data_IF_602814902138
#
_entry.id   IF_602814902138
#
_cell.length_a   1.000
_cell.length_b   1.000
_cell.length_c   1.000
_cell.angle_alpha   90.00
_cell.angle_beta   90.00
_cell.angle_gamma   90.00
#
_symmetry.space_group_name_H-M   'P 1'
#
loop_
_entity.id
_entity.type
_entity.pdbx_description
1 polymer ?
#
# COMPACT_ATOMS: atom_id res chain seq x y z
N UNK A 1 -1.95 13.61 14.58
CA UNK A 1 -2.05 13.32 13.32
C UNK A 1 -2.92 13.52 12.28
N UNK A 2 -2.81 14.63 11.44
CA UNK A 2 -3.94 15.21 10.39
C UNK A 2 -3.09 14.94 9.05
N UNK A 3 -4.73 14.51 8.12
CA UNK A 3 -4.62 14.44 6.34
C UNK A 3 -5.50 15.61 5.64
N UNK A 4 -4.57 15.37 5.02
CA UNK A 4 -5.94 16.25 3.72
C UNK A 4 -5.46 16.13 2.26
N UNK A 5 -6.38 15.80 1.42
CA UNK A 5 -6.15 15.84 0.23
C UNK A 5 -6.39 16.54 -0.48
N UNK A 6 -5.15 16.74 -1.33
CA UNK A 6 -4.71 17.87 -2.26
C UNK A 6 -5.00 17.63 -3.85
N UNK A 7 -5.92 18.18 -4.34
CA UNK A 7 -6.26 18.43 -6.07
C UNK A 7 -5.20 19.68 -6.44
N UNK A 8 -4.24 18.92 -7.28
CA UNK A 8 -3.49 20.07 -7.75
C UNK A 8 -4.02 21.23 -8.92
N UNK A 9 -3.64 22.16 -8.95
CA UNK A 9 -4.58 23.55 -9.53
C UNK A 9 -3.43 23.43 -10.47
N UNK A 10 -3.42 24.23 -12.13
CA UNK A 10 -2.63 24.48 -12.63
C UNK A 10 -1.65 25.38 -11.92
N UNK A 11 -2.03 26.32 -11.24
CA UNK A 11 -1.24 27.14 -9.64
C UNK A 11 -0.19 26.23 -8.45
N UNK A 12 0.94 26.61 -8.41
CA UNK A 12 1.24 26.11 -7.44
C UNK A 12 0.45 26.46 -5.91
N UNK A 13 -0.14 25.70 -5.11
CA UNK A 13 -0.85 26.07 -3.99
C UNK A 13 0.17 26.32 -2.85
N UNK A 14 -0.40 26.54 -1.54
CA UNK A 14 0.13 27.12 -0.86
C UNK A 14 -0.30 26.08 0.86
N UNK A 15 0.27 25.10 1.24
CA UNK A 15 -0.52 24.92 2.84
C UNK A 15 -0.27 25.77 3.89
N UNK A 16 -0.88 26.14 4.77
CA UNK A 16 -0.84 26.48 6.00
C UNK A 16 -1.33 25.74 7.02
N UNK A 17 -0.46 25.72 8.45
CA UNK A 17 -0.78 24.85 9.15
C UNK A 17 -0.36 26.29 10.54
N UNK A 18 -1.65 26.28 11.36
CA UNK A 18 -1.50 26.51 12.69
C UNK A 18 -0.64 25.62 13.88
N UNK A 19 0.46 25.89 14.63
CA UNK A 19 0.57 25.40 15.77
C UNK A 19 1.04 25.78 16.76
N UNK A 20 0.91 25.81 17.90
CA UNK A 20 1.77 26.17 19.17
C UNK A 20 1.84 27.77 19.15
N UNK A 21 0.59 28.75 18.16
CA UNK A 21 0.68 29.88 17.97
C UNK A 21 1.86 29.90 16.62
N UNK A 22 2.46 29.06 16.25
CA UNK A 22 3.26 29.71 14.44
C UNK A 22 2.83 29.66 13.66
N UNK A 23 2.46 30.10 12.40
CA UNK A 23 2.22 29.26 11.25
C UNK A 23 3.35 28.84 10.22
N UNK A 24 3.25 27.85 9.81
CA UNK A 24 3.97 27.05 8.92
C UNK A 24 3.47 26.95 7.78
N UNK A 25 4.28 27.17 6.42
CA UNK A 25 4.00 27.67 5.05
C UNK A 25 4.71 26.33 4.35
N UNK A 26 4.00 25.46 3.54
CA UNK A 26 4.51 24.57 2.72
C UNK A 26 4.18 24.82 1.31
N UNK A 27 4.82 24.65 0.03
CA UNK A 27 4.94 25.00 -0.86
C UNK A 27 4.59 23.37 -1.48
N UNK A 28 2.71 23.66 -2.42
CA UNK A 28 2.51 22.24 -2.28
C UNK A 28 3.06 22.29 -4.35
N UNK A 29 2.84 20.92 -4.62
CA UNK A 29 3.13 21.07 -6.26
C UNK A 29 2.49 20.88 -7.08
N UNK A 30 2.68 21.86 -8.34
CA UNK A 30 1.85 21.91 -9.18
C UNK A 30 0.82 20.81 -10.04
N UNK A 31 0.23 20.83 -10.79
CA UNK A 31 -0.48 19.87 -11.56
C UNK A 31 0.44 19.52 -12.52
N UNK A 32 1.14 18.21 -13.28
CA UNK A 32 1.85 18.30 -13.82
C UNK A 32 0.85 17.94 -15.21
N UNK A 33 1.02 18.69 -16.66
CA UNK A 33 0.32 19.07 -17.66
C UNK A 33 -0.03 17.72 -18.45
N UNK A 34 0.61 16.28 -18.31
CA UNK A 34 0.89 15.22 -19.11
C UNK A 34 1.49 14.44 -17.88
N UNK A 35 0.56 13.06 -17.80
CA UNK A 35 0.91 12.31 -16.52
C UNK A 35 -0.36 11.31 -16.32
N UNK A 36 0.11 9.88 -15.44
CA UNK A 36 -0.95 9.04 -14.74
C UNK A 36 -1.00 9.12 -13.42
N UNK A 37 -2.20 8.95 -13.07
CA UNK A 37 -2.62 8.63 -11.56
C UNK A 37 -2.85 6.86 -11.19
N UNK A 38 -1.88 6.77 -10.55
CA UNK A 38 -2.79 5.43 -9.67
C UNK A 38 -2.99 5.36 -8.68
N UNK A 39 -4.58 4.98 -8.45
CA UNK A 39 -5.44 5.11 -7.30
C UNK A 39 -5.56 3.42 -6.85
N UNK A 40 -5.51 3.37 -6.04
CA UNK A 40 -5.89 2.01 -4.83
C UNK A 40 -6.87 2.41 -3.69
N UNK A 41 -8.23 1.65 -4.00
CA UNK A 41 -9.35 1.33 -3.02
C UNK A 41 -9.14 0.16 -2.31
N UNK A 42 -8.34 0.08 -1.13
CA UNK A 42 -8.18 -1.39 -0.57
C UNK A 42 -9.38 -1.54 0.16
N UNK A 43 -10.40 -2.85 -0.43
CA UNK A 43 -11.68 -3.25 0.28
C UNK A 43 -11.31 -4.52 0.72
N UNK A 44 -11.16 -4.90 1.62
CA UNK A 44 -10.93 -6.32 2.66
C UNK A 44 -10.52 -7.83 1.47
N UNK A 45 -11.42 -7.91 1.23
CA UNK A 45 -11.57 -8.85 -0.28
C UNK A 45 -11.24 -8.39 -1.57
N UNK A 46 -10.61 -7.51 -1.79
CA UNK A 46 -10.87 -6.92 -3.16
C UNK A 46 -9.86 -5.67 -3.32
N UNK A 47 -9.14 -5.47 -4.09
CA UNK A 47 -8.03 -3.98 -4.10
C UNK A 47 -8.65 -3.43 -5.48
N UNK A 48 -9.49 -2.62 -5.42
CA UNK A 48 -10.27 -1.77 -6.75
C UNK A 48 -9.09 -0.63 -7.23
N UNK A 49 -8.67 -1.00 -8.34
CA UNK A 49 -7.48 -0.16 -8.82
C UNK A 49 -7.79 0.42 -10.19
N UNK A 50 -7.48 2.05 -9.98
CA UNK A 50 -8.45 2.72 -10.99
C UNK A 50 -6.85 3.67 -12.00
N UNK A 51 -6.29 3.56 -12.54
CA UNK A 51 -5.20 3.92 -13.49
C UNK A 51 -6.29 5.22 -14.77
N UNK A 52 -5.59 6.45 -14.23
CA UNK A 52 -6.21 7.61 -15.48
C UNK A 52 -4.82 8.11 -15.73
N UNK A 53 -5.08 8.61 -17.05
CA UNK A 53 -4.46 9.53 -17.92
C UNK A 53 -4.63 11.26 -18.02
N UNK A 54 -4.21 11.90 -18.05
CA UNK A 54 -3.99 13.13 -18.50
C UNK A 54 -4.37 12.99 -20.52
N UNK A 55 -5.27 13.56 -20.62
CA UNK A 55 -5.70 13.54 -21.91
C UNK A 55 -4.39 13.95 -22.79
N UNK A 56 -3.38 14.71 -22.38
CA UNK A 56 -2.27 15.05 -23.33
C UNK A 56 -1.28 13.89 -22.87
N UNK A 57 -1.42 12.58 -22.42
CA UNK A 57 -0.38 11.86 -21.77
C UNK A 57 -0.84 11.12 -23.32
N UNK A 58 0.52 10.67 -23.77
CA UNK A 58 0.69 9.50 -24.61
C UNK A 58 -0.19 8.37 -24.71
N UNK A 59 -0.90 7.61 -25.93
CA UNK A 59 -1.36 6.44 -25.55
C UNK A 59 -0.50 5.31 -25.92
N UNK A 60 0.18 5.18 -24.41
CA UNK A 60 0.86 4.00 -24.74
C UNK A 60 0.47 2.45 -24.19
N UNK A 61 1.09 1.79 -24.65
CA UNK A 61 0.69 0.74 -23.48
C UNK A 61 1.67 0.71 -22.16
N UNK A 62 0.80 0.61 -21.09
CA UNK A 62 1.53 0.16 -19.74
C UNK A 62 1.21 -1.16 -19.45
N UNK A 63 1.43 -1.61 -18.25
CA UNK A 63 1.46 -2.76 -17.16
C UNK A 63 1.40 -2.09 -16.25
N UNK A 64 0.63 -2.75 -15.28
CA UNK A 64 0.37 -2.79 -14.25
C UNK A 64 0.98 -3.75 -13.27
N UNK A 65 1.79 -4.04 -12.64
CA UNK A 65 2.48 -5.17 -11.63
C UNK A 65 2.30 -5.10 -9.80
N UNK A 66 2.12 -6.06 -9.57
CA UNK A 66 1.72 -6.39 -8.65
C UNK A 66 2.56 -6.92 -7.58
N UNK A 67 3.64 -6.39 -6.75
CA UNK A 67 5.02 -7.56 -5.87
C UNK A 67 4.59 -7.20 -4.78
N UNK A 68 5.00 -8.35 -4.18
CA UNK A 68 5.56 -8.12 -2.47
C UNK A 68 7.23 -8.72 -2.33
N UNK A 69 7.77 -8.00 -1.26
CA UNK A 69 8.76 -8.14 -1.24
C UNK A 69 10.00 -8.34 -2.02
N UNK A 70 9.91 -7.84 -3.01
CA UNK A 70 10.53 -7.98 -4.27
C UNK A 70 10.20 -9.21 -5.29
N UNK A 71 9.37 -9.97 -5.01
CA UNK A 71 8.44 -11.19 -5.77
C UNK A 71 7.26 -10.62 -6.62
N UNK A 72 7.16 -10.53 -7.77
CA UNK A 72 5.92 -10.67 -8.62
C UNK A 72 5.31 -11.57 -8.68
N UNK A 73 3.65 -11.17 -8.57
CA UNK A 73 2.78 -12.24 -8.39
C UNK A 73 2.04 -11.75 -9.62
N UNK A 74 1.56 -10.35 -9.89
CA UNK A 74 0.73 -10.36 -10.81
C UNK A 74 1.02 -8.96 -11.90
N UNK A 75 0.93 -9.01 -13.36
CA UNK A 75 1.24 -8.13 -14.40
C UNK A 75 0.33 -8.15 -15.27
N UNK A 76 -0.65 -7.32 -15.34
CA UNK A 76 -1.46 -6.69 -16.28
C UNK A 76 -1.13 -5.65 -17.21
N UNK A 77 -1.51 -5.92 -18.32
CA UNK A 77 -1.35 -5.26 -19.31
C UNK A 77 -2.75 -3.93 -19.43
N UNK A 78 -2.51 -2.69 -20.09
CA UNK A 78 -3.29 -1.56 -19.87
C UNK A 78 -3.79 -1.26 -21.37
N UNK A 79 -4.77 -1.39 -21.57
CA UNK A 79 -5.45 -0.56 -22.70
C UNK A 79 -6.48 0.51 -22.25
N UNK A 80 -5.92 1.82 -22.60
CA UNK A 80 -7.26 2.46 -22.36
C UNK A 80 -8.22 2.96 -23.12
N UNK A 81 -8.05 2.61 -24.85
CA UNK A 81 -8.57 2.78 -26.11
C UNK A 81 -8.56 4.39 -26.33
N UNK A 82 -9.88 4.84 -25.90
CA UNK A 82 -9.85 6.15 -26.20
C UNK A 82 -10.39 6.75 -24.94
N UNK A 83 -10.59 6.05 -23.79
CA UNK A 83 -10.62 6.45 -22.30
C UNK A 83 -9.73 6.92 -21.73
N UNK A 84 -10.50 7.62 -20.85
CA UNK A 84 -9.32 8.54 -19.76
C UNK A 84 -8.58 7.88 -18.72
N UNK A 85 -9.40 6.95 -18.06
CA UNK A 85 -9.56 5.47 -16.99
C UNK A 85 -9.75 4.53 -17.47
N UNK A 86 -8.94 3.64 -16.78
CA UNK A 86 -9.14 2.12 -16.47
C UNK A 86 -9.35 1.79 -15.96
N UNK A 87 -9.99 0.71 -14.92
CA UNK A 87 -10.77 -0.13 -13.55
C UNK A 87 -10.58 -1.65 -14.23
N UNK A 88 -9.99 -2.07 -13.21
CA UNK A 88 -10.01 -3.30 -12.77
C UNK A 88 -9.47 -3.88 -11.49
N UNK A 89 -10.08 -5.01 -10.92
CA UNK A 89 -9.91 -5.70 -9.61
C UNK A 89 -9.07 -6.97 -9.40
N UNK A 90 -8.37 -6.97 -8.43
CA UNK A 90 -7.82 -7.86 -7.74
C UNK A 90 -8.11 -8.43 -6.47
N UNK A 91 -8.55 -9.67 -6.66
CA UNK A 91 -9.00 -10.36 -5.56
C UNK A 91 -7.46 -10.30 -4.29
N UNK A 92 -7.33 -9.86 -3.26
CA UNK A 92 -6.85 -9.92 -2.16
C UNK A 92 -6.55 -11.84 -1.78
N UNK A 93 -7.26 -12.48 -2.08
CA UNK A 93 -6.84 -14.21 -2.15
C UNK A 93 -5.78 -14.69 -2.90
N UNK A 94 -5.39 -13.91 -3.55
CA UNK A 94 -4.47 -13.93 -4.45
C UNK A 94 -3.20 -13.48 -4.26
N UNK A 95 -2.87 -13.03 -3.70
CA UNK A 95 -2.01 -11.96 -3.23
C UNK A 95 -1.44 -12.43 -1.38
N UNK A 96 0.14 -12.12 -1.13
CA UNK A 96 0.39 -12.59 0.55
C UNK A 96 -0.20 -11.81 1.21
N UNK A 97 -0.64 -11.99 2.57
CA UNK A 97 -0.38 -10.75 3.54
C UNK A 97 0.32 -10.10 3.96
N UNK A 98 0.71 -8.57 3.66
CA UNK A 98 1.46 -7.52 4.55
C UNK A 98 1.50 -6.29 3.12
N UNK A 99 2.66 -6.01 2.88
CA UNK A 99 2.45 -4.83 2.04
C UNK A 99 2.53 -5.42 0.55
N UNK A 100 1.98 -4.75 -0.53
CA UNK A 100 2.35 -4.71 -1.53
C UNK A 100 2.14 -3.82 -2.35
N UNK A 101 3.42 -3.72 -3.47
CA UNK A 101 3.76 -2.62 -4.16
C UNK A 101 2.78 -2.62 -5.40
N UNK A 102 2.28 -1.94 -5.80
CA UNK A 102 1.78 -1.65 -7.05
C UNK A 102 2.40 -0.57 -7.92
N UNK A 103 3.29 -1.14 -8.72
CA UNK A 103 3.33 -0.47 -9.95
C UNK A 103 3.12 -0.22 -11.48
N UNK A 104 3.11 1.47 -11.72
CA UNK A 104 2.45 1.57 -13.23
C UNK A 104 4.08 1.50 -14.29
N UNK A 105 3.99 1.07 -14.98
CA UNK A 105 5.11 0.77 -16.08
C UNK A 105 5.16 1.07 -17.52
N UNK A 106 5.91 1.30 -17.97
CA UNK A 106 5.85 1.77 -19.03
C UNK A 106 6.27 0.16 -20.54
N UNK A 107 6.55 0.49 -21.47
CA UNK A 107 7.11 -0.78 -22.13
C UNK A 107 8.81 -0.87 -22.11
N UNK A 108 9.32 0.37 -22.07
CA UNK A 108 10.55 0.20 -21.75
C UNK A 108 11.26 0.22 -20.09
N UNK A 109 10.28 -0.45 -19.37
CA UNK A 109 10.54 -0.36 -17.85
C UNK A 109 10.50 0.27 -16.70
N UNK A 110 10.11 1.58 -17.54
CA UNK A 110 10.01 2.66 -16.17
C UNK A 110 9.13 3.06 -15.44
N UNK A 111 9.31 3.41 -14.40
CA UNK A 111 7.91 3.46 -13.60
C UNK A 111 7.29 4.80 -13.31
N UNK A 112 6.26 4.64 -13.65
CA UNK A 112 5.40 5.85 -14.10
C UNK A 112 4.65 6.38 -12.70
N UNK A 113 4.19 5.54 -11.73
CA UNK A 113 3.38 5.78 -10.75
C UNK A 113 3.88 4.62 -10.09
N UNK A 114 3.52 4.59 -8.49
CA UNK A 114 4.16 3.33 -7.80
C UNK A 114 2.78 4.02 -6.19
N UNK A 115 2.30 2.93 -6.00
CA UNK A 115 1.69 2.89 -4.56
C UNK A 115 1.66 1.70 -3.48
N UNK A 116 1.55 1.86 -2.57
CA UNK A 116 1.85 1.09 -1.78
C UNK A 116 0.28 0.83 -0.75
N UNK A 117 -0.02 -0.66 -0.50
CA UNK A 117 -1.13 -0.84 0.12
C UNK A 117 -0.68 -2.21 1.44
N UNK A 118 -1.87 -2.64 2.34
CA UNK A 118 -1.12 -3.73 3.18
C UNK A 118 -2.74 -4.70 3.01
N UNK A 119 -2.27 -5.88 2.61
CA UNK A 119 -3.01 -6.67 2.34
C UNK A 119 -3.20 -7.52 3.88
N UNK A 120 -4.48 -7.35 4.35
CA UNK A 120 -4.59 -8.24 5.96
C UNK A 120 -4.28 -9.90 5.79
N UNK A 121 -3.47 -9.97 6.76
CA UNK A 121 -3.97 -11.90 6.76
C UNK A 121 -5.41 -12.52 7.04
N UNK A 122 -5.71 -13.23 6.43
CA UNK A 122 -6.95 -14.15 6.61
C UNK A 122 -7.28 -14.76 7.86
N UNK A 123 -5.96 -15.07 8.59
CA UNK A 123 -6.02 -16.08 10.12
C UNK A 123 -4.79 -15.21 10.68
N UNK A 124 -5.57 -14.45 11.80
CA UNK A 124 -4.08 -13.92 12.92
C UNK A 124 -3.86 -15.76 13.57
N UNK A 125 -2.81 -15.65 14.08
CA UNK A 125 -2.39 -16.73 15.05
C UNK A 125 -2.10 -15.30 16.29
N UNK A 126 -2.96 -15.89 17.08
CA UNK A 126 -2.45 -15.26 18.98
C UNK A 126 -0.95 -16.77 19.23
N UNK A 127 -0.70 -15.22 19.68
CA UNK A 127 1.03 -16.20 20.33
C UNK A 127 0.87 -15.68 21.62
N UNK A 128 0.69 -16.43 22.31
CA UNK A 128 0.99 -16.04 23.75
C UNK A 128 2.23 -16.88 24.44
N UNK A 129 3.01 -15.71 25.41
CA UNK A 129 4.39 -16.70 26.13
C UNK A 129 4.28 -15.61 27.33
N UNK A 130 4.91 -16.48 28.27
CA UNK A 130 4.92 -16.40 29.27
C UNK A 130 6.35 -17.43 30.06
N UNK A 131 7.13 -16.51 30.85
CA UNK A 131 8.11 -17.11 31.62
C UNK A 131 7.84 -18.20 32.91
N UNK A 132 8.98 -18.73 33.53
CA UNK A 132 8.15 -19.15 34.64
C UNK A 132 8.35 -18.39 36.15
N UNK A 133 9.20 -17.27 36.02
CA UNK A 133 9.50 -16.26 36.70
C UNK A 133 9.24 -14.96 36.35
N UNK A 134 8.85 -13.76 36.91
CA UNK A 134 8.08 -12.17 36.65
C UNK A 134 10.30 -11.45 36.86
N UNK A 135 10.85 -12.34 37.47
CA UNK A 135 12.51 -11.41 37.70
C UNK A 135 13.33 -12.47 37.63
N UNK A 136 14.70 -12.31 37.10
CA UNK A 136 15.69 -13.33 36.65
C UNK A 136 16.82 -12.19 37.50
N UNK A 137 18.00 -13.00 37.44
CA UNK A 137 19.44 -12.64 38.17
C UNK A 137 20.30 -13.06 36.47
N UNK A 138 21.16 -12.29 36.59
CA UNK A 138 22.02 -12.27 35.63
C UNK A 138 22.32 -13.66 35.25
N UNK A 139 22.29 -14.10 34.10
CA UNK A 139 22.92 -16.00 33.73
C UNK A 139 22.01 -16.87 34.30
N UNK A 140 20.86 -17.05 35.14
CA UNK A 140 19.72 -17.19 35.47
C UNK A 140 19.11 -18.29 34.12
N UNK A 141 18.67 -19.56 34.06
CA UNK A 141 17.80 -20.31 33.18
C UNK A 141 16.72 -19.83 33.27
N UNK A 142 16.15 -19.17 31.90
CA UNK A 142 14.76 -18.75 31.90
C UNK A 142 13.79 -19.88 30.90
N UNK A 143 13.09 -20.17 31.37
CA UNK A 143 11.90 -21.42 31.18
C UNK A 143 10.54 -20.51 30.31
N UNK A 144 10.84 -20.50 29.12
CA UNK A 144 9.81 -19.73 28.41
C UNK A 144 8.65 -20.77 27.68
N UNK A 145 7.35 -20.31 27.93
CA UNK A 145 6.24 -21.34 27.47
C UNK A 145 5.07 -20.32 26.73
N UNK A 146 5.40 -20.82 25.52
CA UNK A 146 4.69 -20.05 24.06
C UNK A 146 3.57 -21.37 23.63
N UNK A 147 2.39 -20.27 23.24
CA UNK A 147 1.30 -20.75 23.11
C UNK A 147 1.18 -20.16 21.93
N UNK A 148 0.56 -21.18 20.88
CA UNK A 148 0.02 -20.16 19.77
C UNK A 148 -0.95 -21.31 19.09
N UNK A 149 -1.75 -20.17 19.16
CA UNK A 149 -3.39 -20.47 18.48
C UNK A 149 -4.02 -19.28 17.45
N UNK A 150 -4.87 -20.38 16.48
CA UNK A 150 -5.25 -19.65 15.66
C UNK A 150 -6.47 -18.79 15.87
N UNK A 151 -6.69 -17.98 14.91
CA UNK A 151 -8.41 -16.98 15.48
C UNK A 151 -9.50 -17.44 15.74
N UNK A 152 -9.58 -18.67 15.44
CA UNK A 152 -10.70 -20.13 16.20
C UNK A 152 -10.62 -20.36 17.79
N UNK A 153 -8.91 -19.82 18.03
CA UNK A 153 -8.71 -19.92 19.68
C UNK A 153 -8.19 -21.60 19.55
N UNK A 154 -8.02 -22.64 18.42
CA UNK A 154 -7.93 -23.18 18.38
C UNK A 154 -5.85 -23.55 18.52
N UNK A 155 -5.29 -25.06 18.99
CA UNK A 155 -3.63 -24.89 19.15
C UNK A 155 -3.38 -25.22 18.03
N UNK A 156 -2.34 -24.12 17.46
CA UNK A 156 -1.72 -24.57 15.91
C UNK A 156 -0.30 -25.52 16.49
N UNK A 157 -0.07 -26.49 15.91
CA UNK A 157 0.99 -27.16 15.41
C UNK A 157 2.79 -26.36 15.26
N UNK A 158 3.30 -26.19 15.15
CA UNK A 158 4.51 -25.19 14.91
C UNK A 158 5.79 -26.33 14.44
#
# INVERSE_FOLDING_TARGET
MGYFEYKPEEKAGVAKIDYEGSTYQFDLPEALPQGYVLRIDNRREMLDITVARSSQAMKDTLAVFVSSQGRPYKCMTLDFEDELNCQFRISTKELPPGVQQISLVNLKGETLCERFCYVMPRSSMLLACKTDHALYRPFEPVTCRIKVRDHLDRPVQA
#
